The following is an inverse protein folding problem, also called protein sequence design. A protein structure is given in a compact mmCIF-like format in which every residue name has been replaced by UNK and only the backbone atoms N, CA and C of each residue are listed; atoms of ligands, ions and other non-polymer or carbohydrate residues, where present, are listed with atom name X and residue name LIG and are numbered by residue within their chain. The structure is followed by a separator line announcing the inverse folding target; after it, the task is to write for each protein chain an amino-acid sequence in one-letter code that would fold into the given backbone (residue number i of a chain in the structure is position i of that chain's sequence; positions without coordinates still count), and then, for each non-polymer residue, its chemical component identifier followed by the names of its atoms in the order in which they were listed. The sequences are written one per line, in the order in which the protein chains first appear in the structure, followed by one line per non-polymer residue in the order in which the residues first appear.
data_IF_078402906749
#
_entry.id   IF_078402906749
#
_cell.length_a   1.000
_cell.length_b   1.000
_cell.length_c   1.000
_cell.angle_alpha   90.00
_cell.angle_beta   90.00
_cell.angle_gamma   90.00
#
_symmetry.space_group_name_H-M   'P 1'
#
loop_
_entity.id
_entity.type
_entity.pdbx_description
1 polymer ?
#
# COMPACT_ATOMS: atom_id res chain seq x y z
N UNK A 1 50.31 14.05 6.70
CA UNK A 1 49.49 12.99 6.98
C UNK A 1 50.11 11.66 7.45
N UNK A 2 50.76 11.51 8.39
CA UNK A 2 51.43 10.36 8.69
C UNK A 2 51.19 10.01 10.38
N UNK A 3 49.93 10.40 11.03
CA UNK A 3 49.41 9.78 12.12
C UNK A 3 48.91 8.32 11.92
N UNK A 4 49.01 7.08 13.11
CA UNK A 4 48.53 6.31 13.02
C UNK A 4 47.32 5.77 12.17
N UNK A 5 46.48 6.59 12.82
CA UNK A 5 44.89 6.72 12.20
C UNK A 5 44.42 6.66 11.28
N UNK A 6 45.30 7.67 10.75
CA UNK A 6 45.13 7.69 9.10
C UNK A 6 45.24 6.80 8.03
N UNK A 7 46.39 6.08 8.84
CA UNK A 7 47.08 4.97 7.92
C UNK A 7 46.26 3.76 8.23
N UNK A 8 45.90 3.10 9.52
CA UNK A 8 44.63 2.33 9.15
C UNK A 8 43.22 2.53 8.54
N UNK A 9 42.51 3.31 9.06
CA UNK A 9 41.89 3.94 8.25
C UNK A 9 41.68 3.76 6.67
N UNK A 10 43.30 4.33 6.21
CA UNK A 10 43.08 4.28 4.54
C UNK A 10 43.97 2.92 4.41
N UNK A 11 44.24 1.85 5.35
CA UNK A 11 44.52 0.64 4.84
C UNK A 11 43.65 -0.34 4.19
N UNK A 12 44.31 -1.32 3.64
CA UNK A 12 43.58 -2.79 3.28
C UNK A 12 42.97 -3.76 4.33
N UNK A 13 43.96 -3.27 5.67
CA UNK A 13 43.36 -4.39 6.44
C UNK A 13 41.81 -3.79 7.04
N UNK A 14 41.85 -2.58 7.16
CA UNK A 14 40.32 -1.96 7.36
C UNK A 14 39.40 -2.04 6.27
N UNK A 15 39.81 -2.01 5.25
CA UNK A 15 38.67 -1.62 3.95
C UNK A 15 38.35 -3.26 3.74
N UNK A 16 39.02 -4.26 3.91
CA UNK A 16 38.77 -6.09 3.64
C UNK A 16 37.87 -6.46 4.28
N UNK A 17 38.23 -6.33 5.23
CA UNK A 17 36.98 -6.61 6.16
C UNK A 17 35.43 -6.33 6.54
N UNK A 18 35.66 -4.85 6.42
CA UNK A 18 34.72 -3.54 6.20
C UNK A 18 33.46 -4.40 4.84
N UNK A 19 34.23 -4.14 3.89
CA UNK A 19 33.31 -4.40 2.33
C UNK A 19 33.06 -5.92 2.89
N UNK A 20 33.56 -6.95 2.94
CA UNK A 20 33.28 -8.34 3.29
C UNK A 20 31.75 -8.00 4.29
N UNK A 21 31.95 -7.34 4.78
CA UNK A 21 30.72 -7.27 5.73
C UNK A 21 29.36 -6.74 5.73
N UNK A 22 30.36 -5.34 4.49
CA UNK A 22 28.90 -4.68 3.66
C UNK A 22 27.87 -6.16 3.25
N UNK A 23 28.74 -7.13 2.20
CA UNK A 23 28.64 -7.69 1.12
C UNK A 23 27.60 -8.71 2.03
N UNK A 24 28.21 -9.19 3.28
CA UNK A 24 27.27 -10.03 3.47
C UNK A 24 26.15 -9.72 4.16
N UNK A 25 26.12 -8.54 4.49
CA UNK A 25 24.58 -7.52 4.96
C UNK A 25 23.81 -7.69 3.94
N UNK A 26 24.45 -7.12 2.61
CA UNK A 26 23.85 -6.76 1.61
C UNK A 26 23.07 -8.76 0.93
N UNK A 27 23.82 -9.58 1.04
CA UNK A 27 23.35 -10.78 0.60
C UNK A 27 22.43 -11.33 2.01
N UNK A 28 22.47 -11.24 3.02
CA UNK A 28 21.31 -11.45 3.97
C UNK A 28 20.04 -10.24 4.07
N UNK A 29 20.50 -9.59 3.43
CA UNK A 29 19.44 -8.25 3.22
C UNK A 29 17.93 -9.04 2.07
N UNK A 30 18.92 -9.23 1.05
CA UNK A 30 18.31 -10.03 -0.19
C UNK A 30 17.37 -10.98 0.25
N UNK A 31 17.92 -11.62 1.03
CA UNK A 31 17.10 -13.40 1.32
C UNK A 31 16.16 -12.60 2.21
N UNK A 32 16.28 -11.93 3.10
CA UNK A 32 15.37 -11.06 4.19
C UNK A 32 14.34 -10.71 3.41
N UNK A 33 14.62 -9.89 2.23
CA UNK A 33 13.71 -9.34 1.49
C UNK A 33 12.83 -9.61 0.79
N UNK A 34 13.00 -11.28 0.73
CA UNK A 34 11.71 -12.17 0.10
C UNK A 34 10.89 -12.59 0.84
N UNK A 35 11.31 -12.39 2.00
CA UNK A 35 10.13 -13.15 3.22
C UNK A 35 9.05 -11.76 4.02
N UNK A 36 9.98 -10.74 4.34
CA UNK A 36 9.30 -9.56 4.89
C UNK A 36 8.90 -8.37 3.50
N UNK A 37 9.02 -8.49 2.35
CA UNK A 37 8.91 -7.19 1.58
C UNK A 37 9.82 -6.06 1.57
N UNK A 38 9.50 -5.50 0.91
CA UNK A 38 10.95 -4.44 0.32
C UNK A 38 10.37 -3.22 1.76
N UNK A 39 9.42 -2.75 1.48
CA UNK A 39 9.01 -1.63 2.67
C UNK A 39 10.24 -2.04 4.09
N UNK A 40 10.18 -2.86 4.78
CA UNK A 40 10.60 -3.47 5.76
C UNK A 40 11.95 -3.40 5.99
N UNK A 41 12.66 -4.18 4.69
CA UNK A 41 14.04 -3.95 4.78
C UNK A 41 14.60 -2.91 4.21
N UNK A 42 13.69 -2.09 4.09
CA UNK A 42 14.40 -0.66 3.15
C UNK A 42 14.62 0.25 4.54
N UNK A 43 13.63 0.05 5.54
CA UNK A 43 13.24 0.68 6.34
C UNK A 43 14.49 -0.03 8.01
N UNK A 44 14.76 -1.25 7.99
CA UNK A 44 15.44 -1.81 8.83
C UNK A 44 17.16 -1.87 8.65
N UNK A 45 16.85 -1.56 7.63
CA UNK A 45 18.91 -2.10 6.85
C UNK A 45 18.87 -1.03 6.35
N UNK A 46 18.80 -0.60 4.69
CA UNK A 46 19.36 0.41 3.73
C UNK A 46 19.43 1.64 4.35
N UNK A 47 18.24 1.83 5.18
CA UNK A 47 17.68 3.52 5.32
C UNK A 47 18.43 3.48 7.30
N UNK A 48 18.64 2.07 7.33
CA UNK A 48 18.87 2.88 9.19
C UNK A 48 20.43 3.75 9.57
N UNK A 49 20.10 4.06 10.10
CA UNK A 49 21.74 4.88 10.80
C UNK A 49 22.74 3.73 11.06
N UNK A 50 22.89 3.04 11.34
CA UNK A 50 23.60 1.26 11.49
C UNK A 50 24.29 1.30 10.20
N UNK A 51 23.72 1.12 9.23
CA UNK A 51 23.88 0.98 7.64
C UNK A 51 24.59 2.46 7.04
N UNK A 52 24.03 3.67 6.90
CA UNK A 52 24.59 4.39 6.99
C UNK A 52 26.16 4.87 7.53
N UNK A 53 26.47 4.51 9.04
CA UNK A 53 28.23 4.58 9.24
C UNK A 53 28.71 3.85 8.74
N UNK A 54 28.00 2.33 8.24
CA UNK A 54 29.41 1.36 7.71
C UNK A 54 29.56 1.85 6.05
N UNK A 55 28.33 2.93 5.07
CA UNK A 55 28.73 3.01 3.90
C UNK A 55 29.65 4.36 4.48
N UNK A 56 29.38 5.34 5.32
CA UNK A 56 30.98 6.26 5.74
C UNK A 56 31.56 5.93 5.96
N UNK A 57 31.99 4.71 7.00
CA UNK A 57 33.28 4.60 6.66
C UNK A 57 33.91 3.64 5.49
N UNK A 58 33.61 3.46 4.90
CA UNK A 58 33.42 2.81 2.92
C UNK A 58 33.88 4.42 2.68
N UNK A 59 33.16 5.07 2.43
CA UNK A 59 33.96 7.00 1.97
C UNK A 59 34.87 7.31 2.55
N UNK A 60 35.23 7.18 3.88
CA UNK A 60 36.26 7.36 4.75
C UNK A 60 37.20 6.94 4.18
N UNK A 61 37.61 5.31 4.15
CA UNK A 61 38.32 4.33 3.60
C UNK A 61 38.98 5.23 2.31
N UNK A 62 37.83 4.77 1.39
CA UNK A 62 38.16 5.06 0.11
C UNK A 62 38.78 6.77 -0.25
N UNK A 63 38.34 7.46 0.35
CA UNK A 63 38.89 9.18 0.40
C UNK A 63 40.22 8.93 0.65
N UNK A 64 40.40 8.65 2.13
CA UNK A 64 42.21 8.58 2.72
C UNK A 64 43.02 7.84 2.08
N UNK A 65 42.56 6.04 1.45
CA UNK A 65 43.30 5.74 0.27
C UNK A 65 43.57 6.75 -0.69
N UNK A 66 42.66 7.27 -1.43
CA UNK A 66 42.93 8.22 -2.52
C UNK A 66 44.39 9.35 -1.84
N UNK A 67 44.12 9.70 -1.06
CA UNK A 67 44.88 10.66 -0.55
C UNK A 67 46.19 10.35 -0.06
N UNK A 68 46.57 9.13 0.42
CA UNK A 68 47.85 9.04 1.02
C UNK A 68 48.58 8.68 0.03
N UNK A 69 48.06 8.12 -1.16
CA UNK A 69 49.22 7.92 -2.67
C UNK A 69 49.27 9.25 -3.09
N UNK A 70 48.92 10.75 -2.77
CA UNK A 70 49.24 11.57 -3.26
C UNK A 70 51.25 11.95 -3.43
N UNK A 71 51.61 12.04 -4.25
CA UNK A 71 51.32 12.83 -5.47
C UNK A 71 50.97 12.11 -6.21
N UNK A 72 49.57 12.51 -7.06
CA UNK A 72 49.47 11.39 -7.99
C UNK A 72 49.58 11.62 -9.61
N UNK A 73 51.15 11.45 -10.05
CA UNK A 73 52.01 11.32 -10.93
C UNK A 73 51.48 10.26 -11.32
N UNK A 74 51.72 10.50 -13.00
CA UNK A 74 51.57 9.14 -14.13
C UNK A 74 50.19 8.69 -13.92
N UNK A 75 49.72 8.16 -15.20
CA UNK A 75 48.63 7.92 -15.45
C UNK A 75 47.60 6.46 -14.39
N UNK A 76 48.42 5.38 -14.38
CA UNK A 76 47.96 4.61 -12.96
C UNK A 76 47.48 5.43 -11.61
N UNK A 77 48.14 6.06 -11.05
CA UNK A 77 47.76 7.34 -9.73
C UNK A 77 46.74 7.85 -10.16
N UNK A 78 47.07 8.95 -10.92
CA UNK A 78 46.03 10.02 -11.37
C UNK A 78 44.57 8.67 -11.47
N UNK A 79 44.59 7.98 -12.08
CA UNK A 79 43.49 7.01 -12.61
C UNK A 79 43.13 6.54 -11.32
N UNK A 80 43.75 5.86 -10.00
CA UNK A 80 43.10 4.97 -8.98
C UNK A 80 42.82 6.46 -8.57
N UNK A 81 43.36 7.53 -8.25
CA UNK A 81 42.90 8.51 -7.29
C UNK A 81 41.14 9.10 -7.90
N UNK A 82 40.91 9.02 -9.34
CA UNK A 82 39.76 9.40 -10.22
C UNK A 82 38.70 8.36 -9.51
N UNK A 83 38.88 6.96 -9.58
CA UNK A 83 38.07 6.25 -9.27
C UNK A 83 37.26 6.14 -8.06
N UNK A 84 38.56 6.41 -6.97
CA UNK A 84 37.98 6.70 -5.57
C UNK A 84 37.50 7.73 -4.95
N UNK A 85 37.55 8.84 -5.58
CA UNK A 85 36.94 10.31 -5.58
C UNK A 85 35.85 10.08 -6.04
N UNK A 86 35.14 9.52 -7.30
CA UNK A 86 34.17 9.03 -8.11
C UNK A 86 33.20 8.28 -7.58
N UNK A 87 33.81 7.24 -6.95
CA UNK A 87 33.16 6.34 -5.77
C UNK A 87 32.71 6.92 -4.18
N UNK A 88 33.55 8.14 -3.92
CA UNK A 88 33.00 8.61 -2.85
C UNK A 88 31.81 9.75 -3.16
N UNK A 89 31.69 10.28 -4.26
CA UNK A 89 30.52 11.41 -5.09
C UNK A 89 29.67 10.29 -4.87
N UNK A 90 29.55 9.17 -5.62
CA UNK A 90 28.72 8.52 -5.83
C UNK A 90 28.14 7.87 -4.36
N UNK A 91 28.76 7.47 -3.48
CA UNK A 91 28.28 6.94 -1.57
C UNK A 91 27.47 8.31 -1.42
N UNK A 92 28.00 9.62 -1.56
CA UNK A 92 27.60 10.90 -1.04
C UNK A 92 26.45 11.35 -1.39
N UNK A 93 25.98 10.90 -2.95
CA UNK A 93 24.94 11.70 -3.79
C UNK A 93 23.75 10.38 -3.82
N UNK A 94 24.33 9.19 -3.32
CA UNK A 94 22.85 8.09 -2.84
C UNK A 94 22.66 8.20 -1.88
N UNK A 95 23.31 8.74 -0.50
CA UNK A 95 22.75 9.24 0.93
C UNK A 95 21.65 10.45 0.45
N UNK A 96 22.30 11.65 -0.25
CA UNK A 96 21.52 12.81 -0.78
C UNK A 96 19.96 12.35 -1.31
N UNK A 97 20.00 11.02 -2.12
CA UNK A 97 18.73 10.70 -3.24
C UNK A 97 17.86 10.53 -2.17
N UNK A 98 18.50 9.52 -0.60
CA UNK A 98 17.76 8.29 0.06
C UNK A 98 17.26 9.95 1.12
N UNK A 99 18.23 10.72 1.25
CA UNK A 99 17.18 11.97 2.64
C UNK A 99 16.58 13.00 2.27
N UNK A 100 17.12 13.55 0.34
CA UNK A 100 16.33 14.36 -0.24
C UNK A 100 15.50 14.20 -0.88
N UNK A 101 15.27 13.26 -1.48
CA UNK A 101 14.66 13.05 -3.04
C UNK A 101 13.21 12.80 -2.17
N UNK A 102 11.99 12.93 -2.74
CA UNK A 102 10.53 12.74 -2.75
C UNK A 102 10.24 12.01 -3.97
N UNK A 103 8.79 10.78 -3.45
CA UNK A 103 8.64 10.07 -4.35
C UNK A 103 7.32 9.54 -3.75
N UNK A 104 6.62 9.46 -4.88
CA UNK A 104 4.88 9.02 -4.45
C UNK A 104 4.38 8.53 -5.77
N UNK A 105 3.10 7.94 -5.29
CA UNK A 105 2.44 7.20 -6.55
C UNK A 105 0.95 8.15 -6.50
N UNK A 106 0.82 8.86 -7.89
CA UNK A 106 -0.35 9.57 -7.80
C UNK A 106 -1.18 8.81 -8.99
N UNK A 107 -2.18 8.44 -8.26
CA UNK A 107 -3.45 7.45 -8.90
C UNK A 107 -4.03 8.21 -9.48
N UNK A 108 -4.01 8.07 -10.65
CA UNK A 108 -5.67 9.22 -11.14
C UNK A 108 -6.57 8.14 -12.48
N UNK A 109 -7.60 9.21 -12.48
CA UNK A 109 -8.84 8.51 -13.05
C UNK A 109 -9.34 9.55 -14.21
N UNK A 110 -10.12 8.81 -15.15
CA UNK A 110 -10.35 9.76 -16.11
C UNK A 110 -11.96 10.81 -15.64
N UNK A 111 -12.55 10.17 -14.86
CA UNK A 111 -14.00 11.01 -14.68
C UNK A 111 -13.55 11.43 -12.95
N UNK A 112 -12.50 11.91 -13.06
CA UNK A 112 -12.03 12.70 -11.84
C UNK A 112 -11.61 14.10 -12.05
N UNK A 113 -11.62 14.83 -11.33
CA UNK A 113 -10.83 15.84 -11.28
C UNK A 113 -9.01 16.09 -11.36
N UNK A 114 -8.47 16.62 -11.16
CA UNK A 114 -6.75 16.72 -11.20
C UNK A 114 -6.56 16.59 -9.64
N UNK A 115 -5.69 15.81 -9.87
CA UNK A 115 -5.23 15.34 -8.11
C UNK A 115 -3.81 15.59 -7.96
N UNK A 116 -3.92 16.24 -6.76
CA UNK A 116 -2.58 16.89 -5.99
C UNK A 116 -1.92 16.42 -5.15
N UNK A 117 -2.33 15.17 -4.78
CA UNK A 117 -2.19 14.01 -3.71
C UNK A 117 -1.27 12.97 -4.02
N UNK A 118 0.04 12.86 -3.93
CA UNK A 118 0.55 11.46 -3.71
C UNK A 118 0.70 10.46 -2.54
N UNK A 119 0.85 9.29 -2.88
CA UNK A 119 0.94 8.58 -1.84
C UNK A 119 2.93 8.61 -1.79
N UNK A 120 3.09 8.41 -0.60
CA UNK A 120 4.71 8.96 -0.40
C UNK A 120 4.90 7.33 0.50
N UNK A 121 5.80 6.99 0.64
CA UNK A 121 6.45 5.54 1.45
C UNK A 121 5.93 5.82 2.73
N UNK A 122 5.35 4.88 3.52
CA UNK A 122 4.89 5.07 4.70
C UNK A 122 3.53 4.85 5.25
N UNK A 123 3.05 4.72 6.14
CA UNK A 123 1.84 5.36 6.73
C UNK A 123 1.69 5.70 8.11
N UNK A 124 0.58 6.84 8.17
CA UNK A 124 0.64 7.31 9.30
C UNK A 124 -0.62 7.34 9.81
N UNK A 125 -0.13 7.53 11.35
CA UNK A 125 -1.40 7.40 12.43
C UNK A 125 -2.36 8.77 12.80
N UNK A 126 -3.50 9.46 12.34
CA UNK A 126 -3.58 10.89 12.83
C UNK A 126 -4.82 10.70 14.05
N UNK A 127 -4.88 11.36 15.01
CA UNK A 127 -5.09 11.30 16.45
C UNK A 127 -5.84 12.62 16.93
N UNK A 128 -7.21 13.19 16.84
CA UNK A 128 -7.87 14.28 17.29
C UNK A 128 -8.61 13.96 18.51
N UNK A 129 -7.88 14.60 19.84
CA UNK A 129 -8.41 14.39 21.13
C UNK A 129 -10.01 15.08 20.89
N UNK A 130 -10.93 14.89 22.07
CA UNK A 130 -11.82 15.46 22.53
C UNK A 130 -12.12 17.47 22.70
N UNK A 131 -10.69 17.55 23.35
CA UNK A 131 -10.26 18.82 23.88
C UNK A 131 -9.77 19.65 22.05
N UNK A 132 -9.91 18.61 21.47
CA UNK A 132 -9.05 19.73 20.01
C UNK A 132 -7.69 19.07 19.71
N UNK A 133 -6.69 18.77 20.08
CA UNK A 133 -5.72 18.36 20.42
C UNK A 133 -5.58 17.36 18.99
N UNK A 134 -4.59 17.57 18.33
CA UNK A 134 -4.54 16.75 17.07
C UNK A 134 -2.75 16.45 17.21
N UNK A 135 -2.53 15.00 16.55
CA UNK A 135 -1.07 14.79 16.22
C UNK A 135 -1.10 13.90 15.04
N UNK A 136 -0.33 13.82 14.39
CA UNK A 136 -0.14 12.95 13.12
C UNK A 136 1.58 12.33 13.29
N UNK A 137 1.55 10.84 13.20
CA UNK A 137 2.66 10.52 13.30
C UNK A 137 2.94 9.40 12.28
N UNK A 138 3.99 9.33 11.78
CA UNK A 138 4.07 8.26 10.75
C UNK A 138 4.33 6.77 12.05
N UNK A 139 3.60 5.34 11.39
CA UNK A 139 4.15 4.54 12.22
C UNK A 139 4.53 3.05 10.88
N UNK A 140 5.23 2.45 11.92
CA UNK A 140 6.22 1.64 11.15
C UNK A 140 5.86 0.13 11.89
N UNK A 141 4.61 -0.45 10.90
CA UNK A 141 4.49 -2.09 11.59
C UNK A 141 5.82 -3.16 11.05
N UNK A 142 6.46 -3.51 12.00
CA UNK A 142 7.04 -4.96 12.06
C UNK A 142 6.95 -6.34 11.17
N UNK A 143 7.73 -6.94 11.21
CA UNK A 143 6.95 -8.45 10.94
C UNK A 143 6.65 -9.33 12.02
N UNK A 144 6.76 -8.93 13.44
CA UNK A 144 6.35 -9.76 14.18
C UNK A 144 4.78 -8.69 14.59
N UNK A 145 4.59 -8.26 13.83
CA UNK A 145 3.03 -7.25 14.17
C UNK A 145 3.31 -6.12 15.38
N UNK A 146 4.22 -6.26 15.73
CA UNK A 146 4.67 -4.94 16.78
C UNK A 146 4.27 -3.49 15.76
N UNK A 147 3.80 -2.59 16.32
CA UNK A 147 4.14 -1.08 15.84
C UNK A 147 5.08 -0.21 16.20
N UNK A 148 5.52 1.19 15.64
CA UNK A 148 6.41 1.89 16.58
C UNK A 148 5.96 3.32 15.68
N UNK A 149 5.71 4.69 16.68
CA UNK A 149 5.67 4.19 18.06
C UNK A 149 5.00 3.58 18.51
N UNK A 150 4.70 2.69 20.04
CA UNK A 150 3.86 2.42 20.58
C UNK A 150 2.60 2.92 21.22
N UNK A 151 2.84 4.50 21.00
CA UNK A 151 1.48 5.48 21.59
C UNK A 151 1.86 6.70 20.66
N UNK A 152 0.69 7.41 20.30
CA UNK A 152 0.40 8.21 19.65
C UNK A 152 -0.93 9.16 20.35
N UNK A 153 -0.65 10.28 21.35
CA UNK A 153 -1.34 11.03 21.24
C UNK A 153 -2.34 10.37 22.31
N UNK A 154 -2.17 9.71 23.50
CA UNK A 154 -3.11 8.84 24.71
C UNK A 154 -3.42 7.40 23.86
N UNK A 155 -3.22 7.27 22.47
CA UNK A 155 -3.68 5.72 22.73
C UNK A 155 -2.62 4.89 22.20
N UNK A 156 -2.66 3.83 22.66
CA UNK A 156 -1.77 2.65 22.78
C UNK A 156 -1.79 2.07 21.75
N UNK A 157 -0.92 1.47 20.74
CA UNK A 157 -1.14 0.65 19.55
C UNK A 157 -0.59 -0.91 19.66
N UNK A 158 -1.42 -1.62 20.00
CA UNK A 158 -1.34 -3.15 20.43
C UNK A 158 -1.21 -3.89 19.72
N UNK A 159 -1.03 -3.82 18.67
CA UNK A 159 -1.00 -4.61 17.21
C UNK A 159 -1.95 -4.50 15.80
N UNK A 160 -1.26 -5.20 15.00
CA UNK A 160 -1.66 -4.68 13.36
C UNK A 160 -2.64 -6.61 12.68
N UNK A 161 -3.03 -6.09 12.15
CA UNK A 161 -4.12 -6.99 11.14
C UNK A 161 -3.84 -6.92 9.89
N UNK A 162 -3.50 -7.44 9.32
CA UNK A 162 -3.53 -7.83 8.02
C UNK A 162 -4.66 -7.75 7.21
N UNK A 163 -5.53 -8.54 7.34
CA UNK A 163 -6.59 -9.22 7.07
C UNK A 163 -7.43 -8.75 8.16
N UNK A 164 -8.55 -7.66 7.69
CA UNK A 164 -9.90 -7.65 8.35
C UNK A 164 -11.04 -7.48 8.17
N UNK A 165 -11.71 -7.81 8.29
CA UNK A 165 -13.53 -7.68 7.65
C UNK A 165 -14.21 -7.06 8.47
N UNK A 166 -15.53 -5.96 8.20
CA UNK A 166 -16.40 -5.59 9.01
C UNK A 166 -17.59 -6.75 9.00
N UNK A 167 -17.68 -6.67 10.37
CA UNK A 167 -18.93 -8.13 10.45
C UNK A 167 -19.65 -7.05 10.94
N UNK A 168 -21.20 -6.95 10.96
CA UNK A 168 -22.36 -6.43 11.22
C UNK A 168 -23.04 -7.63 12.67
N UNK A 169 -22.85 -6.62 13.52
CA UNK A 169 -23.74 -7.84 14.97
C UNK A 169 -25.04 -6.80 15.00
N UNK A 170 -25.96 -7.26 15.43
CA UNK A 170 -27.36 -6.55 16.00
C UNK A 170 -27.27 -6.60 17.13
N UNK A 171 -27.62 -5.54 17.85
CA UNK A 171 -27.92 -5.83 19.32
C UNK A 171 -29.62 -4.83 19.65
N UNK A 172 -30.19 -5.08 20.63
CA UNK A 172 -31.69 -4.01 21.06
C UNK A 172 -31.39 -2.93 21.36
N UNK A 173 -32.07 -1.81 21.22
CA UNK A 173 -32.05 -0.23 21.27
C UNK A 173 -32.07 0.46 20.74
N UNK A 174 -32.09 -0.18 19.08
CA UNK A 174 -32.16 1.36 17.88
C UNK A 174 -33.01 2.27 18.45
N UNK A 175 -32.54 3.30 17.51
CA UNK A 175 -33.83 4.62 17.20
C UNK A 175 -35.24 4.02 16.85
N UNK A 176 -35.15 3.43 15.59
CA UNK A 176 -35.62 3.34 14.72
C UNK A 176 -36.15 1.83 14.18
N UNK A 177 -37.29 1.47 13.75
CA UNK A 177 -37.65 0.07 13.38
C UNK A 177 -36.56 -0.26 12.61
N UNK A 178 -36.08 -1.65 12.86
CA UNK A 178 -35.25 -2.28 12.03
C UNK A 178 -35.24 -4.15 12.78
N UNK A 179 -35.88 -4.51 12.02
CA UNK A 179 -36.20 -5.93 12.42
C UNK A 179 -34.80 -6.21 12.02
N UNK A 180 -34.11 -7.67 13.06
CA UNK A 180 -33.23 -8.34 12.95
C UNK A 180 -33.49 -9.84 13.48
N UNK A 181 -33.06 -11.07 12.78
CA UNK A 181 -33.63 -12.23 13.06
C UNK A 181 -32.40 -13.38 13.22
N UNK A 182 -31.56 -13.36 14.11
CA UNK A 182 -30.47 -14.34 14.37
C UNK A 182 -31.18 -15.70 14.08
N UNK A 183 -30.62 -16.39 13.45
CA UNK A 183 -31.40 -17.85 12.66
C UNK A 183 -29.75 -18.79 12.81
N UNK A 184 -30.40 -19.95 13.26
CA UNK A 184 -29.13 -21.24 13.44
C UNK A 184 -29.77 -22.51 12.20
N UNK A 185 -28.30 -22.73 11.43
CA UNK A 185 -29.29 -24.04 10.45
C UNK A 185 -27.93 -25.17 10.92
N UNK A 186 -28.71 -26.41 11.09
CA UNK A 186 -27.92 -27.68 11.49
C UNK A 186 -28.23 -28.13 10.53
N UNK A 187 -27.18 -29.03 10.06
CA UNK A 187 -27.04 -30.36 9.57
C UNK A 187 -26.52 -31.60 10.56
N UNK A 188 -27.48 -32.77 10.63
CA UNK A 188 -26.91 -34.00 11.78
C UNK A 188 -26.00 -34.51 10.74
N UNK A 189 -26.69 -34.95 9.64
CA UNK A 189 -25.68 -35.66 8.86
C UNK A 189 -24.01 -35.18 8.18
N UNK A 190 -24.29 -33.82 7.83
CA UNK A 190 -22.97 -33.32 7.94
C UNK A 190 -21.84 -32.18 8.96
N UNK A 191 -22.87 -33.04 10.12
CA UNK A 191 -22.23 -32.49 11.46
C UNK A 191 -21.70 -30.48 11.40
N UNK A 192 -22.73 -29.73 11.22
CA UNK A 192 -22.79 -28.59 10.70
C UNK A 192 -23.26 -28.19 11.27
N UNK A 193 -23.06 -26.58 11.83
CA UNK A 193 -23.99 -25.88 12.36
C UNK A 193 -23.23 -24.13 12.48
N UNK A 194 -24.16 -23.62 11.41
CA UNK A 194 -24.15 -22.30 10.99
C UNK A 194 -24.83 -21.36 11.67
N UNK A 195 -24.46 -20.14 12.33
CA UNK A 195 -25.44 -18.95 12.33
C UNK A 195 -24.97 -18.17 11.76
N UNK A 196 -26.74 -17.23 11.38
CA UNK A 196 -26.86 -16.01 10.54
C UNK A 196 -27.80 -15.35 10.87
N UNK A 197 -27.28 -14.00 10.91
CA UNK A 197 -28.31 -12.85 10.92
C UNK A 197 -28.49 -12.44 9.70
N UNK A 198 -30.23 -12.21 9.32
CA UNK A 198 -30.94 -11.54 8.93
C UNK A 198 -31.72 -10.56 9.36
N UNK A 199 -30.60 -9.40 8.77
CA UNK A 199 -31.80 -7.80 9.16
C UNK A 199 -32.15 -7.22 8.09
N UNK A 200 -33.80 -6.02 8.35
CA UNK A 200 -33.89 -5.19 7.02
C UNK A 200 -32.96 -4.41 6.75
N UNK A 201 -32.34 -3.66 7.32
CA UNK A 201 -30.51 -2.99 7.35
C UNK A 201 -29.32 -3.50 8.30
N UNK A 202 -28.37 -3.63 7.17
CA UNK A 202 -28.45 -2.88 5.85
C UNK A 202 -28.83 -4.20 4.82
N UNK A 203 -28.63 -3.41 3.89
CA UNK A 203 -29.18 -4.58 2.58
C UNK A 203 -28.60 -5.62 2.61
N UNK A 204 -27.19 -5.85 2.60
CA UNK A 204 -26.86 -7.09 2.33
C UNK A 204 -27.22 -8.62 3.54
N UNK A 205 -27.85 -7.92 4.95
CA UNK A 205 -28.19 -8.73 5.24
C UNK A 205 -29.66 -9.21 5.38
N UNK A 206 -30.63 -8.36 4.65
CA UNK A 206 -32.01 -9.15 4.24
C UNK A 206 -31.75 -10.03 3.21
N UNK A 207 -30.74 -10.41 2.99
CA UNK A 207 -30.70 -11.48 1.59
C UNK A 207 -29.23 -12.48 1.50
N UNK A 208 -29.01 -13.29 1.98
CA UNK A 208 -27.71 -13.66 2.51
C UNK A 208 -28.12 -15.22 1.29
N UNK A 209 -26.61 -15.27 0.50
CA UNK A 209 -26.77 -15.93 -0.18
C UNK A 209 -25.78 -17.57 0.70
N UNK A 210 -26.20 -18.53 0.77
CA UNK A 210 -25.81 -19.85 1.20
C UNK A 210 -25.23 -20.73 -0.20
N UNK A 211 -24.83 -20.24 -1.13
CA UNK A 211 -24.45 -21.11 -2.28
C UNK A 211 -25.78 -21.48 -3.22
N UNK A 212 -26.32 -22.53 -3.06
CA UNK A 212 -27.55 -23.14 -3.81
C UNK A 212 -28.51 -22.40 -3.31
N UNK A 213 -28.55 -22.12 -2.11
CA UNK A 213 -29.99 -21.54 -1.70
C UNK A 213 -29.50 -20.22 -0.96
N UNK A 214 -30.83 -19.57 -0.53
CA UNK A 214 -30.57 -18.44 0.00
C UNK A 214 -31.82 -17.97 1.26
N UNK A 215 -31.36 -17.28 2.11
CA UNK A 215 -32.09 -16.97 3.29
C UNK A 215 -32.67 -15.13 3.22
N UNK A 216 -33.77 -15.28 3.14
CA UNK A 216 -34.46 -13.73 3.02
C UNK A 216 -35.56 -13.18 4.38
N UNK A 217 -35.28 -12.17 4.68
CA UNK A 217 -35.90 -11.11 5.39
C UNK A 217 -36.57 -10.41 4.51
N UNK A 218 -37.94 -9.52 4.77
CA UNK A 218 -38.47 -9.00 4.19
C UNK A 218 -39.74 -8.62 5.62
N UNK A 219 -40.02 -7.26 5.44
CA UNK A 219 -40.87 -6.76 6.45
C UNK A 219 -41.99 -5.72 5.96
N UNK A 220 -42.90 -6.14 6.36
CA UNK A 220 -44.61 -5.68 5.59
C UNK A 220 -45.31 -4.92 7.16
N UNK A 221 -45.97 -3.98 6.36
CA UNK A 221 -46.81 -3.28 7.00
C UNK A 221 -47.91 -4.17 8.23
N UNK A 222 -48.86 -5.17 7.16
CA UNK A 222 -49.48 -5.78 8.36
C UNK A 222 -49.36 -7.42 8.15
N UNK A 223 -50.48 -8.18 8.74
CA UNK A 223 -50.82 -9.56 8.63
C UNK A 223 -50.91 -10.20 7.61
N UNK A 224 -51.84 -9.23 6.88
CA UNK A 224 -52.70 -9.18 5.50
C UNK A 224 -51.62 -9.07 4.19
N UNK A 225 -51.00 -8.29 4.34
CA UNK A 225 -49.61 -8.45 3.93
C UNK A 225 -48.69 -9.00 3.67
N UNK A 226 -48.22 -10.02 4.56
CA UNK A 226 -47.16 -11.02 5.13
C UNK A 226 -48.18 -12.34 4.24
N UNK A 227 -49.95 -12.83 4.38
CA UNK A 227 -50.10 -13.57 3.77
C UNK A 227 -50.56 -13.53 2.83
N UNK A 228 -50.56 -12.52 1.41
CA UNK A 228 -50.38 -11.94 0.35
C UNK A 228 -49.18 -12.14 0.01
N UNK A 229 -47.96 -11.85 0.73
CA UNK A 229 -46.71 -11.97 0.41
C UNK A 229 -46.13 -13.77 0.50
N UNK A 230 -46.44 -14.64 1.53
CA UNK A 230 -46.45 -16.24 1.46
C UNK A 230 -47.65 -16.74 0.24
N UNK A 231 -48.43 -16.08 0.01
CA UNK A 231 -49.55 -16.62 -1.38
C UNK A 231 -48.66 -16.14 -2.60
N UNK A 232 -48.21 -15.05 -2.72
CA UNK A 232 -47.38 -14.79 -3.82
C UNK A 232 -45.94 -15.82 -4.12
N UNK A 233 -45.14 -16.06 -2.67
CA UNK A 233 -44.06 -16.76 -3.56
C UNK A 233 -44.02 -18.49 -3.03
N UNK A 234 -45.45 -18.59 -2.83
CA UNK A 234 -46.03 -20.08 -3.36
C UNK A 234 -46.15 -20.21 -4.81
N UNK A 235 -46.87 -19.23 -5.84
CA UNK A 235 -46.66 -19.38 -6.98
C UNK A 235 -45.21 -19.24 -7.73
N UNK A 236 -44.29 -18.76 -7.43
CA UNK A 236 -42.95 -18.59 -7.59
C UNK A 236 -42.27 -19.73 -7.70
N UNK A 237 -41.58 -21.07 -8.12
CA UNK A 237 -41.44 -21.90 -8.21
C UNK A 237 -39.72 -22.35 -8.75
N UNK A 238 -38.72 -21.02 -8.25
CA UNK A 238 -37.28 -21.00 -8.69
C UNK A 238 -36.43 -21.40 -7.71
N UNK A 239 -35.62 -21.91 -7.36
CA UNK A 239 -33.91 -21.60 -6.91
C UNK A 239 -34.60 -22.64 -5.35
N UNK A 240 -34.01 -22.64 -4.17
CA UNK A 240 -33.88 -22.89 -3.20
C UNK A 240 -34.09 -21.43 -1.98
N UNK A 241 -34.97 -20.96 -0.78
CA UNK A 241 -34.70 -20.00 -0.85
C UNK A 241 -35.98 -20.44 0.66
N UNK A 242 -35.12 -19.81 2.00
CA UNK A 242 -36.21 -19.48 3.35
C UNK A 242 -36.49 -17.88 3.36
N UNK A 243 -37.40 -17.67 3.49
CA UNK A 243 -37.72 -16.33 3.47
C UNK A 243 -38.46 -15.71 4.78
N UNK A 244 -38.03 -14.84 5.65
CA UNK A 244 -39.02 -14.51 6.62
C UNK A 244 -39.45 -13.18 6.50
N UNK A 245 -40.97 -13.47 6.95
CA UNK A 245 -41.52 -12.21 6.42
C UNK A 245 -42.13 -11.66 8.07
N UNK A 246 -41.62 -10.45 8.42
CA UNK A 246 -41.72 -10.04 9.38
C UNK A 246 -42.77 -8.69 9.33
N UNK A 247 -44.03 -8.99 10.10
CA UNK A 247 -44.84 -7.61 10.25
C UNK A 247 -44.47 -6.69 11.26
N UNK A 248 -45.03 -5.23 10.76
CA UNK A 248 -44.54 -3.96 11.91
C UNK A 248 -45.39 -4.62 13.00
N UNK A 249 -46.23 -5.30 13.60
CA UNK A 249 -46.84 -5.77 14.44
C UNK A 249 -45.47 -6.61 15.42
N UNK A 250 -44.34 -7.29 14.84
CA UNK A 250 -43.73 -8.35 15.61
C UNK A 250 -44.10 -9.57 15.44
N UNK A 251 -45.41 -9.71 14.34
CA UNK A 251 -45.19 -11.62 14.29
C UNK A 251 -44.35 -11.55 13.24
N UNK A 252 -44.05 -12.92 13.36
CA UNK A 252 -43.14 -13.98 12.12
C UNK A 252 -44.01 -14.67 11.21
N UNK A 253 -43.55 -14.66 9.99
CA UNK A 253 -44.07 -15.73 9.21
C UNK A 253 -43.14 -16.20 8.42
N UNK A 254 -43.16 -17.44 7.75
CA UNK A 254 -41.99 -18.02 7.13
C UNK A 254 -42.77 -18.48 5.84
N UNK A 255 -41.63 -18.81 4.53
CA UNK A 255 -42.17 -19.75 3.41
C UNK A 255 -40.71 -19.86 3.06
N UNK A 256 -40.62 -21.66 2.37
CA UNK A 256 -39.64 -22.52 2.38
C UNK A 256 -39.48 -22.74 0.75
N UNK A 257 -38.98 -22.88 -0.40
CA UNK A 257 -39.04 -23.40 -1.14
C UNK A 257 -37.89 -24.82 -1.08
N UNK A 258 -37.89 -25.91 -1.85
CA UNK A 258 -36.88 -26.62 -2.27
C UNK A 258 -37.69 -27.77 -3.37
N UNK A 259 -37.04 -28.63 -3.53
CA UNK A 259 -37.19 -29.54 -4.85
C UNK A 259 -38.32 -30.30 -3.96
N UNK A 260 -38.07 -30.71 -3.31
CA UNK A 260 -39.18 -31.16 -2.33
C UNK A 260 -40.79 -30.57 -2.24
N UNK A 261 -40.84 -29.32 -2.70
CA UNK A 261 -42.00 -28.51 -2.48
C UNK A 261 -41.85 -27.38 -1.36
N UNK A 262 -43.22 -26.45 -1.76
CA UNK A 262 -43.17 -24.87 -0.94
C UNK A 262 -43.82 -25.45 0.56
N UNK A 263 -43.24 -24.95 1.28
CA UNK A 263 -44.01 -24.86 2.93
C UNK A 263 -44.24 -23.48 3.38
N UNK A 264 -45.19 -23.42 4.13
CA UNK A 264 -45.09 -21.69 5.13
C UNK A 264 -45.55 -22.24 5.98
N UNK A 265 -45.46 -20.78 6.95
CA UNK A 265 -46.41 -21.14 8.88
C UNK A 265 -45.66 -19.86 9.44
N UNK A 266 -46.40 -20.10 10.37
CA UNK A 266 -45.71 -19.02 11.65
C UNK A 266 -44.46 -19.34 12.08
N UNK A 267 -43.40 -18.45 12.08
CA UNK A 267 -42.25 -18.66 12.40
C UNK A 267 -42.28 -18.49 13.98
N UNK A 268 -41.82 -19.17 14.81
CA UNK A 268 -41.64 -19.27 16.35
C UNK A 268 -40.14 -19.64 16.59
N UNK A 269 -39.81 -18.70 17.91
CA UNK A 269 -38.69 -18.86 18.51
C UNK A 269 -38.25 -20.43 19.19
N UNK A 270 -37.17 -20.70 18.70
CA UNK A 270 -36.48 -22.06 19.49
C UNK A 270 -37.45 -23.40 18.72
N UNK A 271 -38.52 -23.20 17.28
CA UNK A 271 -38.93 -24.40 17.02
C UNK A 271 -38.35 -24.65 15.26
N UNK A 272 -37.65 -25.81 15.41
CA UNK A 272 -36.80 -25.83 14.57
C UNK A 272 -37.92 -26.31 13.14
N UNK A 273 -37.46 -25.83 11.80
CA UNK A 273 -38.23 -26.18 10.37
C UNK A 273 -37.34 -26.78 9.57
N UNK A 274 -37.53 -27.66 8.89
CA UNK A 274 -37.44 -28.51 8.15
C UNK A 274 -37.09 -27.87 6.60
N UNK A 275 -35.95 -27.68 5.99
CA UNK A 275 -35.90 -26.66 4.77
C UNK A 275 -36.05 -27.38 3.32
N UNK A 276 -36.17 -28.63 3.23
CA UNK A 276 -35.98 -29.76 2.29
C UNK A 276 -34.74 -29.52 2.03
N UNK A 277 -33.70 -28.60 2.40
CA UNK A 277 -32.23 -28.75 1.47
C UNK A 277 -31.83 -29.77 2.02
N UNK A 278 -31.78 -31.23 1.58
CA UNK A 278 -31.25 -32.34 2.63
C UNK A 278 -31.75 -32.10 3.67
N UNK A 279 -31.14 -32.32 4.49
CA UNK A 279 -31.06 -32.50 6.21
C UNK A 279 -30.88 -31.01 6.52
N UNK A 280 -31.21 -30.25 6.37
CA UNK A 280 -30.93 -28.88 7.21
C UNK A 280 -32.17 -28.29 7.63
N UNK A 281 -32.17 -27.78 8.82
CA UNK A 281 -33.15 -27.43 9.69
C UNK A 281 -33.03 -26.27 10.14
N UNK A 282 -33.85 -25.50 10.15
CA UNK A 282 -33.47 -23.79 10.54
C UNK A 282 -34.21 -23.20 11.25
N UNK A 283 -33.53 -22.53 12.58
CA UNK A 283 -34.33 -22.46 14.36
C UNK A 283 -34.02 -20.85 14.13
N UNK A 284 -35.16 -20.52 14.56
CA UNK A 284 -34.93 -18.84 15.39
C UNK A 284 -34.42 -18.69 16.37
N UNK A 285 -33.39 -18.23 16.62
CA UNK A 285 -32.52 -18.08 18.01
C UNK A 285 -33.04 -17.06 19.01
N UNK A 286 -32.96 -15.53 17.91
CA UNK A 286 -33.61 -14.55 18.21
C UNK A 286 -33.73 -13.51 17.50
N UNK A 287 -34.98 -12.63 17.97
CA UNK A 287 -35.34 -11.62 17.61
C UNK A 287 -35.18 -10.49 18.09
N UNK A 288 -35.07 -9.03 17.18
CA UNK A 288 -34.37 -7.58 17.60
C UNK A 288 -35.69 -6.80 16.60
N UNK A 289 -36.81 -6.12 17.43
CA UNK A 289 -37.59 -5.40 16.25
C UNK A 289 -37.05 -3.74 16.22
N UNK A 290 -36.27 -3.61 17.33
CA UNK A 290 -35.39 -2.20 17.27
C UNK A 290 -34.05 -2.36 16.89
N UNK A 291 -33.34 -3.02 16.30
CA UNK A 291 -32.20 -3.82 16.27
C UNK A 291 -30.76 -2.40 15.36
N UNK A 292 -30.09 -2.31 16.89
CA UNK A 292 -29.17 -1.10 16.22
C UNK A 292 -27.96 -1.89 16.18
N UNK A 293 -27.43 -1.74 15.10
CA UNK A 293 -26.70 -2.01 14.34
C UNK A 293 -24.81 -1.74 15.17
N UNK A 294 -24.57 -2.97 15.47
CA UNK A 294 -22.92 -2.88 16.07
C UNK A 294 -21.79 -3.40 14.75
N UNK A 295 -20.95 -2.58 14.12
CA UNK A 295 -20.03 -2.55 13.36
C UNK A 295 -18.73 -3.09 14.12
N UNK A 296 -18.42 -4.50 13.95
CA UNK A 296 -16.73 -5.04 14.26
C UNK A 296 -15.97 -5.20 13.40
N UNK A 297 -14.76 -5.09 13.61
CA UNK A 297 -13.44 -5.18 12.96
C UNK A 297 -12.75 -6.50 13.39
N UNK A 298 -13.21 -7.28 12.35
CA UNK A 298 -12.39 -8.61 12.83
C UNK A 298 -11.81 -9.45 12.36
N UNK A 299 -10.30 -9.59 12.85
CA UNK A 299 -8.87 -10.31 12.36
C UNK A 299 -9.35 -11.50 11.59
N UNK A 300 -9.06 -11.54 10.76
CA UNK A 300 -9.15 -12.83 9.70
C UNK A 300 -7.81 -14.18 9.60
N UNK A 301 -7.88 -14.65 9.69
CA UNK A 301 -6.45 -15.50 9.58
C UNK A 301 -6.36 -16.38 8.63
N UNK A 302 -7.68 -16.40 7.51
CA UNK A 302 -7.71 -16.72 6.17
C UNK A 302 -7.41 -15.69 5.43
N UNK A 303 -6.25 -16.43 4.05
CA UNK A 303 -5.45 -15.19 3.28
C UNK A 303 -6.37 -15.21 2.31
N UNK A 304 -7.38 -16.32 2.32
CA UNK A 304 -8.15 -16.60 0.81
C UNK A 304 -9.56 -15.46 1.12
N UNK A 305 -9.76 -14.58 2.37
CA UNK A 305 -10.57 -13.55 3.01
C UNK A 305 -10.17 -11.98 2.35
N UNK A 306 -10.70 -11.69 1.13
CA UNK A 306 -9.79 -10.15 1.11
C UNK A 306 -10.79 -9.44 1.96
N UNK A 307 -9.48 -8.84 3.12
CA UNK A 307 -9.85 -7.78 4.17
C UNK A 307 -8.90 -6.30 3.37
N UNK A 308 -8.97 -5.25 4.39
CA UNK A 308 -8.53 -3.96 5.09
C UNK A 308 -7.51 -4.39 6.17
N UNK A 309 -6.69 -4.04 6.09
CA UNK A 309 -5.34 -3.71 7.19
C UNK A 309 -6.10 -3.54 8.22
N UNK A 310 -5.66 -3.38 9.66
CA UNK A 310 -6.34 -2.30 10.58
C UNK A 310 -5.11 -2.87 11.53
N UNK A 311 -5.31 -1.52 13.00
CA UNK A 311 -4.72 -1.18 13.92
C UNK A 311 -5.39 -1.40 15.41
N UNK A 312 -4.71 -2.44 16.19
CA UNK A 312 -5.48 -2.37 17.40
C UNK A 312 -5.36 -0.98 18.07
N UNK A 313 -5.96 0.12 18.74
CA UNK A 313 -5.66 0.81 19.59
C UNK A 313 -6.41 0.71 20.90
N UNK A 314 -5.68 1.07 21.96
CA UNK A 314 -6.33 1.20 23.53
C UNK A 314 -6.45 2.31 23.68
N UNK A 315 -7.12 3.10 24.04
CA UNK A 315 -7.39 4.30 24.80
C UNK A 315 -6.77 4.39 26.73
N UNK A 316 -6.56 5.43 27.05
CA UNK A 316 -6.42 4.97 28.55
C UNK A 316 -7.11 4.95 29.71
N UNK A 317 -8.66 4.88 29.26
CA UNK A 317 -9.63 4.58 30.05
C UNK A 317 -9.59 2.82 29.45
N UNK A 318 -9.13 1.87 29.10
CA UNK A 318 -8.78 0.78 28.53
C UNK A 318 -9.37 0.12 27.31
N UNK A 319 -10.30 0.91 26.57
CA UNK A 319 -11.14 0.95 25.49
C UNK A 319 -10.20 0.30 24.34
N UNK A 320 -10.15 -1.01 23.43
CA UNK A 320 -9.76 -1.59 22.87
C UNK A 320 -10.83 -1.27 21.12
N UNK A 321 -9.79 -0.46 20.44
CA UNK A 321 -10.88 -0.98 19.18
C UNK A 321 -9.59 -0.68 17.32
N UNK A 322 -10.36 -1.46 16.77
CA UNK A 322 -10.03 -1.58 15.35
C UNK A 322 -10.14 -0.41 14.68
N UNK A 323 -8.93 -0.19 14.04
CA UNK A 323 -8.67 1.49 13.31
C UNK A 323 -8.24 0.65 11.83
N UNK A 324 -9.56 0.57 10.61
CA UNK A 324 -9.15 0.45 9.64
C UNK A 324 -8.17 1.24 8.78
N UNK A 325 -7.62 0.60 7.67
CA UNK A 325 -6.48 1.75 6.80
C UNK A 325 -7.77 2.57 6.04
N UNK A 326 -7.52 3.68 5.61
CA UNK A 326 -8.15 4.47 4.99
C UNK A 326 -9.33 4.84 5.56
N UNK A 327 -9.75 4.50 7.16
CA UNK A 327 -11.03 4.90 7.37
C UNK A 327 -11.02 5.60 8.84
N UNK A 328 -11.35 6.81 8.81
CA UNK A 328 -11.42 7.59 10.41
C UNK A 328 -12.26 7.11 11.01
N UNK A 329 -12.10 6.35 12.43
CA UNK A 329 -12.33 6.05 13.11
C UNK A 329 -12.97 6.78 14.74
N UNK A 330 -14.14 6.82 14.58
CA UNK A 330 -14.74 7.89 16.22
C UNK A 330 -14.32 6.72 17.71
N UNK A 331 -13.54 6.99 18.49
CA UNK A 331 -13.39 5.94 19.73
C UNK A 331 -14.18 7.21 21.26
N UNK A 332 -15.45 6.51 21.46
CA UNK A 332 -15.86 7.00 22.61
C UNK A 332 -14.97 7.06 24.18
N UNK A 333 -14.71 7.90 24.37
CA UNK A 333 -13.94 7.98 26.01
C UNK A 333 -14.85 9.16 26.85
N UNK A 334 -14.66 9.15 28.08
CA UNK A 334 -15.72 9.79 28.96
C UNK A 334 -15.97 11.37 28.79
N UNK A 335 -14.62 12.19 28.60
CA UNK A 335 -14.87 13.30 28.37
C UNK A 335 -14.96 13.58 26.72
N UNK A 336 -15.54 12.67 25.67
CA UNK A 336 -16.22 13.14 24.27
C UNK A 336 -15.76 11.84 23.49
N UNK A 337 -15.21 12.27 22.10
CA UNK A 337 -15.16 11.44 21.24
C UNK A 337 -13.29 11.75 21.17
N UNK A 338 -12.62 10.36 20.45
CA UNK A 338 -11.22 10.70 20.25
C UNK A 338 -11.59 10.16 18.40
N UNK A 339 -11.10 10.90 17.38
CA UNK A 339 -10.90 10.50 15.92
C UNK A 339 -9.93 10.21 15.43
N UNK A 340 -9.40 8.90 15.41
CA UNK A 340 -8.54 8.31 15.08
C UNK A 340 -8.67 7.72 13.46
N UNK A 341 -7.44 8.11 12.56
CA UNK A 341 -7.18 7.46 11.46
C UNK A 341 -5.90 6.61 10.95
N UNK A 342 -5.95 5.53 10.37
CA UNK A 342 -4.62 5.29 10.03
C UNK A 342 -4.54 5.24 8.41
N UNK A 343 -4.01 6.25 7.74
CA UNK A 343 -4.16 6.43 6.11
C UNK A 343 -3.08 6.17 5.99
N UNK A 344 -2.86 6.29 4.50
CA UNK A 344 -1.49 6.38 3.63
C UNK A 344 -0.68 7.39 3.96
N UNK A 345 0.77 7.84 3.79
CA UNK A 345 1.47 9.04 4.20
C UNK A 345 1.15 9.85 2.68
N UNK A 346 0.61 10.96 2.32
CA UNK A 346 0.32 11.63 1.86
C UNK A 346 1.09 12.80 1.57
N UNK A 347 1.41 13.30 0.47
CA UNK A 347 2.22 14.42 0.23
C UNK A 347 1.30 15.57 -0.92
N UNK A 348 1.06 16.53 -1.15
CA UNK A 348 0.81 17.88 -1.66
C UNK A 348 1.49 18.55 -2.98
N UNK A 349 1.38 17.91 -3.91
CA UNK A 349 2.20 18.65 -4.65
C UNK A 349 1.53 19.92 -5.36
N UNK A 350 2.42 21.28 -5.48
CA UNK A 350 2.03 22.20 -5.66
C UNK A 350 1.50 22.91 -7.00
N UNK A 351 1.02 21.54 -7.88
CA UNK A 351 0.29 21.76 -9.19
C UNK A 351 -0.64 20.43 -9.27
N UNK A 352 -1.44 20.68 -9.89
CA UNK A 352 -2.61 19.61 -10.30
C UNK A 352 -1.84 18.52 -11.41
N UNK A 353 -2.08 17.45 -11.22
CA UNK A 353 -2.69 16.42 -12.94
C UNK A 353 -3.78 15.72 -12.86
N UNK A 354 -4.57 15.87 -13.91
CA UNK A 354 -5.49 15.31 -14.41
C UNK A 354 -5.40 14.27 -15.44
N UNK A 355 -6.11 13.31 -14.98
CA UNK A 355 -5.95 12.25 -16.91
C UNK A 355 -7.02 12.60 -17.61
N UNK A 356 -6.47 12.62 -18.69
CA UNK A 356 -7.72 13.14 -20.12
C UNK A 356 -7.49 11.99 -20.65
N UNK A 357 -6.42 10.90 -20.70
CA UNK A 357 -7.30 9.74 -21.43
C UNK A 357 -5.94 8.55 -21.24
N UNK A 358 -6.24 7.31 -21.16
CA UNK A 358 -5.04 6.51 -20.81
C UNK A 358 -5.43 5.29 -22.24
N UNK A 359 -4.18 5.12 -22.94
CA UNK A 359 -4.49 4.55 -24.01
C UNK A 359 -3.87 2.98 -23.80
N UNK A 360 -4.07 1.71 -23.65
CA UNK A 360 -3.17 0.91 -23.90
C UNK A 360 -3.23 0.37 -25.62
N UNK A 361 -1.99 -0.12 -26.08
CA UNK A 361 -1.89 -0.55 -27.24
C UNK A 361 -1.69 -2.10 -26.88
N UNK A 362 -2.08 -3.05 -27.89
CA UNK A 362 -1.46 -4.54 -27.77
C UNK A 362 -0.77 -4.74 -29.17
N UNK A 363 -0.04 -5.85 -28.75
CA UNK A 363 0.81 -6.88 -30.19
C UNK A 363 -0.73 -7.03 -31.10
N UNK A 364 -0.19 -6.91 -31.97
CA UNK A 364 -1.08 -7.65 -33.56
C UNK A 364 -1.27 -9.09 -33.25
N UNK A 365 -2.04 -9.27 -33.26
CA UNK A 365 -2.41 -10.98 -33.14
C UNK A 365 -2.85 -11.95 -31.31
N UNK A 366 -2.43 -10.54 -31.13
CA UNK A 366 -2.33 -11.07 -29.61
C UNK A 366 -2.94 -10.31 -28.33
N UNK A 367 -3.21 -10.55 -27.04
CA UNK A 367 -3.99 -9.73 -25.99
C UNK A 367 -2.76 -9.34 -25.08
N UNK A 368 -1.62 -9.57 -25.44
CA UNK A 368 -0.12 -8.68 -25.30
C UNK A 368 -0.30 -7.25 -25.19
N UNK A 369 -0.06 -7.14 -23.86
CA UNK A 369 0.02 -5.45 -23.96
C UNK A 369 1.75 -4.79 -24.54
N UNK A 370 1.66 -3.97 -25.48
CA UNK A 370 3.03 -3.73 -26.27
C UNK A 370 3.28 -2.47 -25.76
N UNK A 371 2.23 -1.27 -25.67
CA UNK A 371 2.39 0.05 -24.84
C UNK A 371 1.14 0.50 -23.53
N UNK A 372 1.48 1.18 -22.82
CA UNK A 372 0.39 2.43 -22.54
C UNK A 372 0.97 3.41 -22.16
N UNK A 373 0.11 4.79 -22.09
CA UNK A 373 0.25 5.72 -22.19
C UNK A 373 -0.87 6.21 -21.56
N UNK A 374 -0.33 7.51 -20.80
CA UNK A 374 -1.51 8.20 -20.43
C UNK A 374 -1.29 9.88 -20.85
N UNK A 375 -1.92 10.34 -21.22
CA UNK A 375 -2.29 11.66 -21.42
C UNK A 375 -2.40 12.35 -20.54
N UNK A 376 -2.09 13.35 -19.79
CA UNK A 376 -2.34 14.15 -18.84
C UNK A 376 -2.09 15.71 -19.03
N UNK A 377 -2.90 16.22 -18.04
CA UNK A 377 -2.75 17.75 -17.99
C UNK A 377 -2.52 18.15 -16.90
N UNK A 378 -1.78 18.88 -16.19
CA UNK A 378 -0.90 19.65 -15.50
C UNK A 378 -1.40 21.05 -15.40
N UNK A 379 -2.21 21.24 -13.86
CA UNK A 379 -2.54 22.85 -14.09
C UNK A 379 -2.06 23.21 -12.59
N UNK A 380 -1.43 24.23 -12.67
CA UNK A 380 -1.21 25.39 -11.26
C UNK A 380 -2.11 26.32 -10.85
N UNK A 381 -2.50 26.32 -9.92
CA UNK A 381 -3.66 27.27 -9.22
C UNK A 381 -2.74 28.31 -9.24
N UNK A 382 -2.03 28.09 -8.92
CA UNK A 382 -0.51 30.00 -8.92
C UNK A 382 -0.70 30.94 -10.24
N UNK A 383 -0.02 29.96 -11.23
CA UNK A 383 -0.06 30.51 -12.08
C UNK A 383 -0.92 30.65 -13.65
N UNK A 384 -2.40 30.18 -13.13
CA UNK A 384 -2.74 29.95 -14.43
C UNK A 384 -2.83 29.07 -15.93
N UNK A 385 -1.99 28.06 -15.50
CA UNK A 385 -0.76 27.57 -16.51
C UNK A 385 -1.20 26.34 -16.20
N UNK A 386 -1.78 26.11 -17.80
CA UNK A 386 -2.11 24.31 -18.56
C UNK A 386 -1.40 23.99 -18.93
N UNK A 387 -0.91 22.66 -18.95
CA UNK A 387 -0.02 22.29 -20.04
C UNK A 387 -0.06 20.82 -20.11
N UNK A 388 -0.78 20.36 -21.26
CA UNK A 388 -0.73 19.04 -21.39
C UNK A 388 0.11 18.33 -22.04
N UNK A 389 0.32 17.05 -21.67
CA UNK A 389 1.56 16.25 -21.55
C UNK A 389 0.88 15.12 -21.68
N UNK A 390 2.26 14.17 -22.52
CA UNK A 390 2.17 12.31 -22.68
C UNK A 390 2.99 11.88 -21.98
N UNK A 391 2.82 10.78 -20.98
CA UNK A 391 3.26 10.01 -20.57
C UNK A 391 3.58 8.51 -20.68
N UNK A 392 4.54 7.41 -21.01
CA UNK A 392 4.27 6.56 -22.08
C UNK A 392 5.42 5.53 -21.26
N UNK A 393 5.30 4.23 -21.58
CA UNK A 393 6.60 3.43 -20.80
C UNK A 393 8.02 4.08 -21.32
N UNK A 394 8.80 3.88 -20.33
CA UNK A 394 10.24 4.39 -20.66
C UNK A 394 10.36 5.68 -20.88
N UNK A 395 9.04 6.46 -21.16
CA UNK A 395 9.26 8.13 -21.30
C UNK A 395 8.43 8.98 -20.45
N UNK A 396 9.34 9.78 -19.30
CA UNK A 396 8.61 10.60 -18.72
C UNK A 396 8.83 11.77 -19.12
N UNK A 397 7.85 12.63 -17.91
CA UNK A 397 8.09 14.11 -18.43
C UNK A 397 8.21 14.75 -16.72
N UNK A 398 8.81 16.01 -17.28
CA UNK A 398 9.51 17.07 -16.49
C UNK A 398 8.76 18.22 -16.37
N UNK A 399 8.14 18.89 -14.96
CA UNK A 399 7.50 20.10 -14.38
C UNK A 399 7.96 20.85 -13.61
N UNK A 400 8.64 21.80 -13.29
CA UNK A 400 9.28 22.80 -12.37
C UNK A 400 10.02 21.93 -11.39
N UNK A 401 10.81 21.07 -12.26
CA UNK A 401 11.96 19.37 -11.17
C UNK A 401 11.29 18.59 -10.44
N UNK A 402 10.01 18.57 -10.63
CA UNK A 402 9.26 16.97 -10.67
C UNK A 402 9.49 16.36 -11.73
N UNK A 403 9.48 15.08 -11.72
CA UNK A 403 10.16 13.77 -12.94
C UNK A 403 8.96 13.19 -12.78
N UNK A 404 7.42 13.15 -13.84
CA UNK A 404 6.95 12.41 -13.47
C UNK A 404 6.76 11.13 -14.81
N UNK A 405 6.61 9.88 -14.08
CA UNK A 405 6.83 8.63 -15.24
C UNK A 405 5.69 7.50 -14.92
N UNK A 406 5.18 6.72 -16.13
CA UNK A 406 4.55 5.42 -15.59
C UNK A 406 5.12 4.38 -14.77
N UNK A 407 3.64 4.57 -13.48
CA UNK A 407 4.28 3.41 -12.86
C UNK A 407 3.20 2.20 -12.99
N UNK A 408 2.16 2.62 -13.13
CA UNK A 408 1.16 0.88 -13.16
C UNK A 408 -0.08 1.63 -13.92
N UNK A 409 -1.18 0.95 -14.31
CA UNK A 409 -2.54 0.98 -14.39
C UNK A 409 -3.30 -0.54 -13.84
N UNK A 410 -4.16 -0.14 -14.25
CA UNK A 410 -5.63 -1.16 -14.17
C UNK A 410 -5.99 -2.06 -15.10
N UNK A 411 -5.51 -3.38 -15.03
CA UNK A 411 -6.36 -4.27 -16.30
C UNK A 411 -8.17 -3.67 -16.76
N UNK A 412 -9.07 -4.16 -15.17
CA UNK A 412 -10.27 -4.28 -14.98
C UNK A 412 -10.51 -3.05 -15.30
N UNK A 413 -9.72 -1.89 -15.16
CA UNK A 413 -10.74 -0.26 -15.55
C UNK A 413 -9.45 0.44 -16.40
N UNK A 414 -10.09 0.55 -17.66
CA UNK A 414 -8.60 1.64 -18.42
C UNK A 414 -9.51 3.16 -18.24
N UNK A 415 -9.76 3.30 -17.10
CA UNK A 415 -10.16 4.75 -17.06
C UNK A 415 -8.73 5.38 -15.69
N UNK A 416 -8.23 4.24 -15.42
CA UNK A 416 -7.12 4.50 -14.11
C UNK A 416 -5.50 4.36 -14.75
N UNK A 417 -4.71 5.11 -14.53
CA UNK A 417 -3.42 5.16 -14.60
C UNK A 417 -2.62 5.60 -13.07
N UNK A 418 -1.66 4.77 -12.91
CA UNK A 418 -0.85 5.49 -11.72
C UNK A 418 0.61 6.01 -12.25
N UNK A 419 1.02 7.41 -12.02
CA UNK A 419 1.73 7.59 -12.26
C UNK A 419 2.90 7.76 -11.17
N UNK A 420 4.23 7.59 -11.01
CA UNK A 420 5.57 7.58 -10.69
C UNK A 420 5.95 9.88 -10.19
N UNK A 421 5.65 10.07 -9.45
CA UNK A 421 6.25 11.50 -9.21
C UNK A 421 7.57 11.48 -8.29
N UNK A 422 8.23 12.48 -8.57
CA UNK A 422 9.73 12.04 -8.36
C UNK A 422 10.43 13.61 -8.18
N UNK A 423 11.29 13.82 -7.06
CA UNK A 423 11.64 15.14 -6.95
C UNK A 423 12.85 14.98 -6.59
N UNK A 424 13.81 15.17 -7.26
CA UNK A 424 15.15 15.09 -6.83
C UNK A 424 16.05 16.50 -6.85
N UNK A 425 17.01 16.90 -6.18
CA UNK A 425 17.58 18.20 -6.29
C UNK A 425 18.83 18.01 -7.27
N UNK A 426 18.47 18.90 -8.05
CA UNK A 426 19.67 18.86 -8.95
C UNK A 426 20.83 18.43 -8.91
N UNK A 427 21.55 19.12 -7.81
CA UNK A 427 23.05 18.92 -7.40
C UNK A 427 23.21 17.34 -7.20
N UNK A 428 22.53 17.22 -6.38
CA UNK A 428 22.65 15.68 -6.13
C UNK A 428 22.82 14.75 -7.36
N UNK A 429 21.92 14.96 -8.71
CA UNK A 429 22.15 13.76 -9.34
C UNK A 429 23.21 14.28 -10.44
N UNK A 430 23.57 15.92 -10.55
CA UNK A 430 24.92 16.23 -10.94
C UNK A 430 26.34 15.43 -10.20
N UNK A 431 26.15 15.57 -8.50
CA UNK A 431 26.44 14.58 -7.75
C UNK A 431 27.21 13.08 -8.24
N UNK A 432 26.28 12.35 -8.70
CA UNK A 432 26.12 11.01 -8.69
C UNK A 432 27.05 10.94 -10.21
N UNK A 433 26.27 11.79 -11.32
CA UNK A 433 26.41 11.57 -12.45
C UNK A 433 28.24 12.21 -13.18
N UNK A 434 28.66 13.14 -12.00
CA UNK A 434 30.01 13.58 -12.22
C UNK A 434 30.98 12.21 -11.00
N UNK A 435 30.31 11.73 -9.97
CA UNK A 435 31.31 10.31 -9.35
C UNK A 435 31.18 9.22 -10.75
N UNK A 436 30.08 8.91 -11.46
CA UNK A 436 30.03 8.03 -12.47
C UNK A 436 30.92 8.14 -13.11
N UNK A 437 31.08 9.58 -14.09
CA UNK A 437 31.88 10.00 -14.94
C UNK A 437 33.43 9.87 -14.41
N UNK A 438 33.65 10.06 -13.33
CA UNK A 438 34.99 10.09 -12.50
C UNK A 438 35.75 8.44 -12.61
N UNK A 439 34.65 7.57 -11.99
CA UNK A 439 34.71 6.25 -12.33
C UNK A 439 35.46 5.89 -13.36
N UNK A 440 34.55 5.85 -14.44
CA UNK A 440 34.94 5.81 -15.99
C UNK A 440 36.59 6.25 -16.42
N UNK A 441 36.42 6.96 -16.26
CA UNK A 441 37.78 8.28 -16.89
C UNK A 441 39.04 7.66 -15.90
N UNK A 442 38.59 7.26 -15.03
CA UNK A 442 39.66 7.21 -13.86
C UNK A 442 40.33 5.67 -14.24
N UNK A 443 39.48 4.29 -14.40
CA UNK A 443 39.85 3.52 -14.49
C UNK A 443 40.35 3.25 -16.01
N UNK A 444 39.91 3.66 -17.12
CA UNK A 444 40.07 4.33 -18.41
C UNK A 444 41.68 5.06 -18.39
N UNK A 445 42.10 5.90 -17.42
CA UNK A 445 43.19 6.56 -17.55
C UNK A 445 43.92 5.08 -16.86
N UNK A 446 43.68 4.79 -15.76
CA UNK A 446 44.69 3.76 -15.15
C UNK A 446 45.39 2.76 -16.59
N UNK A 447 44.17 2.23 -17.04
CA UNK A 447 44.31 0.74 -17.91
C UNK A 447 45.30 1.38 -19.69
N UNK A 448 44.80 2.73 -20.00
CA UNK A 448 44.59 2.89 -21.55
C UNK A 448 45.48 4.23 -21.59
N UNK A 449 45.81 4.65 -20.27
CA UNK A 449 46.39 6.61 -20.45
C UNK A 449 47.94 6.73 -21.10
N UNK A 450 48.50 5.14 -20.98
CA UNK A 450 49.93 5.67 -21.57
C UNK A 450 49.74 4.66 -22.67
N UNK A 451 49.13 4.54 -23.39
CA UNK A 451 48.59 3.59 -24.98
C UNK A 451 47.99 4.96 -25.53
N UNK A 452 47.14 5.96 -25.13
CA UNK A 452 46.87 7.37 -25.43
C UNK A 452 47.93 8.18 -25.71
N UNK A 453 48.48 8.38 -24.82
CA UNK A 453 49.54 9.03 -24.61
C UNK A 453 50.41 9.43 -26.15
N UNK A 454 50.93 7.68 -26.04
CA UNK A 454 51.94 7.62 -26.93
C UNK A 454 51.55 7.63 -28.37
N UNK A 455 50.61 7.21 -28.21
CA UNK A 455 49.74 7.02 -30.12
C UNK A 455 49.40 9.13 -30.24
N UNK A 456 49.14 9.66 -29.55
CA UNK A 456 48.86 11.07 -29.53
C UNK A 456 50.31 11.94 -29.59
N UNK A 457 51.62 11.46 -29.18
CA UNK A 457 53.02 12.05 -29.32
C UNK A 457 53.58 11.48 -30.54
N UNK A 458 52.99 10.47 -31.11
CA UNK A 458 53.66 10.00 -32.77
C UNK A 458 52.73 10.32 -33.90
N UNK A 459 51.66 11.57 -33.98
CA UNK A 459 51.84 11.84 -35.54
C UNK A 459 53.25 13.00 -35.80
N UNK A 460 53.59 12.27 -36.99
CA UNK A 460 54.95 13.10 -37.57
C UNK A 460 53.97 14.22 -37.86
N UNK A 461 54.64 15.90 -37.71
CA UNK A 461 54.44 16.77 -38.14
C UNK A 461 54.40 16.60 -39.95
N UNK A 462 53.60 17.20 -40.41
CA UNK A 462 53.78 16.72 -42.12
C UNK A 462 55.36 17.75 -42.34
N UNK A 463 55.99 17.11 -42.95
CA UNK A 463 56.81 18.08 -43.46
C UNK A 463 56.87 17.73 -45.06
N UNK A 464 56.38 19.62 -44.80
CA UNK A 464 56.19 20.21 -46.18
C UNK A 464 57.63 20.67 -46.53
N UNK A 465 57.85 19.49 -48.08
CA UNK A 465 59.08 19.55 -48.73
C UNK A 465 58.90 21.27 -49.38
N UNK A 466 59.91 21.99 -49.26
CA UNK A 466 59.58 23.22 -50.05
C UNK A 466 60.49 22.50 -50.73
N UNK A 467 60.43 22.08 -52.33
CA UNK A 467 61.28 22.28 -53.13
C UNK A 467 61.76 23.10 -53.15
N UNK A 468 63.27 23.65 -53.09
CA UNK A 468 64.00 24.43 -54.23
C UNK A 468 63.81 24.20 -55.48
N UNK A 469 63.79 25.43 -56.34
CA UNK A 469 63.51 25.89 -57.28
C UNK A 469 64.68 25.37 -58.28
#
# INVERSE_FOLDING_TARGET
MNTPLIRFFGSIQFAVPLLASIVAILIGATIYESQVGSTVVQHLIYKSPWFGILMFLLAVNLFISALTRYPWRGFRKAGFALTHIGLVLIIVGSAGVIHLSLEGMLPLREDLAGNNQIRVEGDLLEVMTPEGETEQRDIFIRPDGSISPSSVLGLSLLGYAENTVKTVHFKEGGATDNVALKVRLTSARMSQEVEQWLGFAPLPYRRVSLGPAELVLTVVESEEAAQEKVATLADTSEGNYFQAIATSSGKLYYATHSSQGFQSGILKLNEPIALGWADFEITLEEQLTHAQIDRQIVPVGDRTVQGTPAILVKTETGTQTWLPWGEPTTIPVPDGEILAAFTPKLFSLPFQVALQDFIVERNEGSDSVAMWTSKIQIQDPHQHISSDRTVWMNHPTWYQGWKIAQASWNPGDLRQSTLQVKREPLWITLLTWTGSALVVVGIGTMFYGKAIHKSLTHYPSPVINLGEN
#
